data_IF_362607908195
#
_entry.id   IF_362607908195
#
_cell.length_a   1.000
_cell.length_b   1.000
_cell.length_c   1.000
_cell.angle_alpha   90.00
_cell.angle_beta   90.00
_cell.angle_gamma   90.00
#
_symmetry.space_group_name_H-M   'P 1'
#
loop_
_entity.id
_entity.type
_entity.pdbx_description
1 polymer ?
#
# COMPACT_ATOMS: atom_id res chain seq x y z
N UNK A 1 -16.88 21.42 -5.04
CA UNK A 1 -18.45 21.63 -4.14
C UNK A 1 -18.99 20.30 -4.86
N UNK A 2 -18.92 19.32 -5.89
CA UNK A 2 -19.55 18.46 -6.02
C UNK A 2 -18.89 17.51 -5.42
N UNK A 3 -17.72 17.15 -5.33
CA UNK A 3 -17.05 15.59 -4.71
C UNK A 3 -17.87 15.41 -2.94
N UNK A 4 -18.17 16.54 -2.25
CA UNK A 4 -17.90 16.48 -1.27
C UNK A 4 -19.71 15.93 -0.69
N UNK A 5 -20.81 16.43 -1.85
CA UNK A 5 -21.88 15.95 -1.90
C UNK A 5 -21.78 14.50 -2.60
N UNK A 6 -20.93 14.65 -3.81
CA UNK A 6 -21.16 12.67 -3.81
C UNK A 6 -20.22 11.65 -2.46
N UNK A 7 -19.49 12.00 -2.05
CA UNK A 7 -18.99 11.53 -0.62
C UNK A 7 -20.45 11.54 0.21
N UNK A 8 -20.91 12.52 0.90
CA UNK A 8 -22.21 12.13 1.41
C UNK A 8 -23.28 11.41 1.31
N UNK A 9 -23.19 11.30 0.00
CA UNK A 9 -24.62 10.03 -0.84
C UNK A 9 -23.97 9.07 -0.98
N UNK A 10 -22.75 8.70 -0.56
CA UNK A 10 -22.26 7.69 -0.43
C UNK A 10 -22.13 7.08 1.14
N UNK A 11 -21.86 7.42 1.57
CA UNK A 11 -21.92 7.53 2.85
C UNK A 11 -23.57 7.12 3.62
N UNK A 12 -24.43 7.95 3.21
CA UNK A 12 -25.64 8.04 3.11
C UNK A 12 -26.14 6.54 2.58
N UNK A 13 -25.87 5.79 1.83
CA UNK A 13 -25.96 4.84 0.94
C UNK A 13 -25.41 3.76 1.68
N UNK A 14 -24.74 3.64 2.31
CA UNK A 14 -23.82 2.94 3.16
C UNK A 14 -24.51 2.36 4.38
N UNK A 15 -24.52 3.42 5.21
CA UNK A 15 -25.07 3.41 6.69
C UNK A 15 -26.85 3.20 6.12
N UNK A 16 -27.45 3.24 4.95
CA UNK A 16 -28.96 2.26 5.13
C UNK A 16 -28.70 0.87 4.63
N UNK A 17 -27.79 0.74 4.13
CA UNK A 17 -27.31 -0.65 3.56
C UNK A 17 -26.68 -1.21 5.37
N UNK A 18 -26.31 -0.88 5.86
CA UNK A 18 -25.80 -1.44 7.61
C UNK A 18 -27.33 -1.57 8.02
N UNK A 19 -27.98 -0.51 8.13
CA UNK A 19 -29.09 -0.61 8.88
C UNK A 19 -30.03 -1.54 8.62
N UNK A 20 -30.19 -1.70 7.04
CA UNK A 20 -31.25 -2.95 6.43
C UNK A 20 -30.40 -4.36 6.68
N UNK A 21 -29.07 -4.63 6.90
CA UNK A 21 -28.49 -5.91 7.15
C UNK A 21 -28.66 -6.33 8.95
N UNK A 22 -28.70 -5.40 9.76
CA UNK A 22 -28.84 -4.77 11.43
C UNK A 22 -30.48 -5.21 11.33
N UNK A 23 -30.99 -5.10 10.94
CA UNK A 23 -32.56 -5.30 11.14
C UNK A 23 -32.89 -6.51 10.99
N UNK A 24 -32.37 -7.41 9.37
CA UNK A 24 -32.65 -7.98 9.15
C UNK A 24 -31.93 -9.58 10.23
N UNK A 25 -31.05 -9.18 10.55
CA UNK A 25 -30.09 -9.72 11.64
C UNK A 25 -30.94 -9.84 12.96
N UNK A 26 -31.32 -8.36 13.42
CA UNK A 26 -32.54 -8.46 14.92
C UNK A 26 -33.41 -9.14 14.86
N UNK A 27 -34.27 -9.50 13.70
CA UNK A 27 -35.62 -10.05 13.11
C UNK A 27 -35.08 -11.45 12.99
N UNK A 28 -34.36 -12.13 12.31
CA UNK A 28 -34.11 -13.51 12.58
C UNK A 28 -33.69 -13.98 14.35
N UNK A 29 -32.84 -13.24 14.94
CA UNK A 29 -32.57 -13.43 16.16
C UNK A 29 -33.90 -12.85 17.37
N UNK A 30 -34.55 -12.39 17.02
CA UNK A 30 -35.81 -12.29 17.54
C UNK A 30 -36.31 -13.88 17.29
N UNK A 31 -36.80 -14.22 16.52
CA UNK A 31 -37.22 -15.50 15.74
C UNK A 31 -36.59 -16.79 16.44
N UNK A 32 -35.40 -16.38 16.70
CA UNK A 32 -34.75 -17.82 17.56
C UNK A 32 -34.97 -17.68 19.00
N UNK A 33 -35.83 -16.89 19.81
CA UNK A 33 -36.26 -16.97 20.83
C UNK A 33 -36.74 -17.61 21.54
N UNK A 34 -37.22 -18.37 22.88
CA UNK A 34 -37.22 -19.40 23.48
C UNK A 34 -38.49 -20.23 23.76
N UNK A 35 -39.46 -19.93 22.71
CA UNK A 35 -40.54 -20.83 22.35
C UNK A 35 -41.02 -21.48 21.09
N UNK A 36 -39.66 -21.53 20.38
CA UNK A 36 -39.34 -22.75 18.80
C UNK A 36 -38.04 -23.14 19.24
N UNK A 37 -38.00 -24.96 18.99
CA UNK A 37 -37.21 -25.43 18.98
C UNK A 37 -36.45 -25.38 17.64
N UNK A 38 -35.40 -24.43 17.80
CA UNK A 38 -34.64 -23.57 17.02
C UNK A 38 -33.39 -25.20 16.42
N UNK A 39 -33.34 -25.46 15.31
CA UNK A 39 -32.58 -26.34 14.94
C UNK A 39 -31.40 -26.11 14.81
N UNK A 40 -30.37 -26.98 15.33
CA UNK A 40 -28.42 -26.44 15.03
C UNK A 40 -28.25 -25.84 14.29
N UNK A 41 -28.71 -26.23 12.64
CA UNK A 41 -28.18 -26.15 11.65
C UNK A 41 -28.40 -23.99 11.74
N UNK A 42 -29.59 -24.12 11.96
CA UNK A 42 -30.49 -22.83 12.11
C UNK A 42 -29.54 -21.12 13.16
N UNK A 43 -28.65 -21.84 14.35
CA UNK A 43 -27.69 -21.37 15.02
C UNK A 43 -26.28 -21.24 14.14
N UNK A 44 -26.02 -22.32 13.46
CA UNK A 44 -24.54 -22.47 12.91
C UNK A 44 -24.91 -21.34 11.57
N UNK A 45 -25.70 -20.79 10.60
CA UNK A 45 -26.03 -20.26 9.76
C UNK A 45 -26.35 -19.03 10.91
N UNK A 46 -27.11 -18.68 11.56
CA UNK A 46 -26.77 -17.12 11.44
C UNK A 46 -25.65 -16.73 12.02
N UNK A 47 -24.87 -17.70 13.07
CA UNK A 47 -23.22 -17.08 13.28
C UNK A 47 -22.72 -16.90 12.13
N UNK A 48 -22.55 -17.66 11.44
CA UNK A 48 -21.48 -17.62 10.15
C UNK A 48 -21.92 -16.31 9.29
N UNK A 49 -23.15 -16.32 9.14
CA UNK A 49 -23.84 -14.60 8.97
C UNK A 49 -23.44 -13.39 9.42
N UNK A 50 -23.48 -13.19 11.01
CA UNK A 50 -23.00 -12.66 12.05
C UNK A 50 -21.53 -12.16 11.35
N UNK A 51 -20.64 -13.39 11.36
CA UNK A 51 -19.18 -13.16 11.20
C UNK A 51 -18.76 -12.74 9.79
N UNK A 52 -19.26 -13.12 8.84
CA UNK A 52 -19.50 -12.93 7.21
C UNK A 52 -19.97 -11.00 7.38
N UNK A 53 -21.16 -10.45 8.42
CA UNK A 53 -21.21 -9.18 7.90
C UNK A 53 -20.31 -8.28 9.10
N UNK A 54 -19.58 -9.19 10.10
CA UNK A 54 -18.77 -8.50 11.13
C UNK A 54 -17.69 -8.47 10.03
N UNK A 55 -17.34 -9.10 9.66
CA UNK A 55 -15.92 -9.32 8.44
C UNK A 55 -16.12 -7.75 7.44
N UNK A 56 -17.48 -7.80 6.92
CA UNK A 56 -17.57 -6.88 5.93
C UNK A 56 -17.81 -5.93 6.51
N UNK A 57 -17.97 -5.23 7.53
CA UNK A 57 -18.49 -4.03 8.01
C UNK A 57 -16.75 -3.58 8.44
N UNK A 58 -16.05 -4.47 9.17
CA UNK A 58 -14.38 -4.18 9.23
C UNK A 58 -13.57 -3.79 8.11
N UNK A 59 -13.73 -4.53 7.09
CA UNK A 59 -13.13 -4.16 5.76
C UNK A 59 -13.87 -2.84 5.35
N UNK A 60 -14.81 -2.56 5.48
CA UNK A 60 -15.12 -1.21 5.03
C UNK A 60 -15.07 -0.08 5.76
N UNK A 61 -14.78 -0.41 7.09
CA UNK A 61 -14.39 1.05 8.11
C UNK A 61 -12.91 1.19 8.18
N UNK A 62 -11.90 -0.50 7.50
CA UNK A 62 -10.73 0.01 7.11
C UNK A 62 -10.28 0.77 6.45
N UNK A 63 -11.12 0.91 4.72
CA UNK A 63 -11.43 1.21 3.83
C UNK A 63 -11.86 2.63 4.20
N UNK A 64 -12.49 2.77 5.12
CA UNK A 64 -13.08 4.38 4.94
C UNK A 64 -11.68 4.72 5.82
N UNK A 65 -11.22 4.67 6.50
CA UNK A 65 -9.87 4.99 7.37
C UNK A 65 -8.59 5.34 6.36
N UNK A 66 -8.49 4.44 5.65
CA UNK A 66 -7.27 4.68 4.48
C UNK A 66 -7.59 5.82 3.44
N UNK A 67 -9.29 5.67 2.85
CA UNK A 67 -9.49 6.79 2.16
C UNK A 67 -9.68 8.87 3.21
N UNK A 68 -9.97 8.79 4.54
CA UNK A 68 -9.90 9.70 5.56
C UNK A 68 -8.06 9.97 5.51
N UNK A 69 -7.54 9.31 5.96
CA UNK A 69 -6.07 9.41 6.03
C UNK A 69 -5.59 10.07 4.60
N UNK A 70 -5.50 9.72 3.74
CA UNK A 70 -5.26 10.04 2.11
C UNK A 70 -6.19 11.38 1.91
N UNK A 71 -6.95 11.74 2.19
CA UNK A 71 -7.99 13.01 2.33
C UNK A 71 -6.76 13.97 3.19
N UNK A 72 -6.87 13.80 4.04
CA UNK A 72 -5.89 14.45 5.81
C UNK A 72 -4.48 14.74 4.92
N UNK A 73 -4.01 13.51 4.38
CA UNK A 73 -2.45 13.86 4.01
C UNK A 73 -2.26 14.81 2.28
N UNK A 74 -3.34 14.22 1.87
CA UNK A 74 -3.55 15.23 0.50
C UNK A 74 -3.47 16.84 1.15
N UNK A 75 -4.39 17.15 1.96
CA UNK A 75 -5.04 18.61 2.76
C UNK A 75 -3.73 19.16 3.40
N UNK A 76 -2.56 18.10 4.22
CA UNK A 76 -1.42 19.00 4.69
C UNK A 76 -0.53 19.29 3.32
N UNK A 77 -0.69 18.01 2.35
CA UNK A 77 0.63 18.60 1.33
C UNK A 77 -0.39 19.89 0.86
N UNK A 78 -1.57 20.08 0.43
CA UNK A 78 -1.43 21.23 -0.08
C UNK A 78 -1.50 22.75 0.95
N UNK A 79 -1.86 22.55 1.96
CA UNK A 79 -1.45 23.43 3.12
C UNK A 79 0.06 24.08 3.11
N UNK A 80 1.04 22.64 3.19
CA UNK A 80 2.34 22.51 3.15
C UNK A 80 2.79 23.78 2.14
N UNK A 81 2.40 23.24 0.51
CA UNK A 81 2.42 23.92 -0.63
C UNK A 81 2.75 25.36 -0.64
N UNK A 82 0.87 25.99 0.23
CA UNK A 82 1.05 27.20 0.37
C UNK A 82 1.22 27.85 1.16
N UNK A 83 2.41 27.12 2.34
CA UNK A 83 2.61 27.81 3.23
C UNK A 83 4.42 27.94 2.54
N UNK A 84 4.55 27.64 1.86
CA UNK A 84 6.24 27.70 1.67
C UNK A 84 6.39 29.04 0.71
N UNK A 85 5.32 30.33 0.48
CA UNK A 85 5.33 32.13 0.21
C UNK A 85 6.07 32.23 1.62
N UNK A 86 5.82 31.72 2.43
CA UNK A 86 5.39 31.90 3.86
C UNK A 86 7.03 31.66 4.84
N UNK A 87 6.87 32.98 5.84
CA UNK A 87 8.07 33.06 6.52
C UNK A 87 7.97 33.31 8.26
N UNK A 88 7.94 32.96 8.93
CA UNK A 88 7.84 33.87 10.67
C UNK A 88 9.75 34.19 10.69
N UNK A 89 9.43 35.26 11.12
CA UNK A 89 10.44 36.18 11.61
C UNK A 89 10.10 36.44 13.48
N UNK A 90 10.99 35.80 14.34
CA UNK A 90 11.51 35.98 15.50
C UNK A 90 12.08 37.12 16.05
N UNK A 91 11.73 37.83 17.60
CA UNK A 91 12.56 38.46 18.19
C UNK A 91 12.30 40.26 17.34
N UNK A 92 11.30 40.26 16.97
CA UNK A 92 10.73 41.96 16.41
C UNK A 92 10.50 42.56 17.49
N UNK A 93 10.62 43.53 17.94
CA UNK A 93 10.38 44.35 18.85
C UNK A 93 8.47 44.71 18.44
N UNK A 94 7.78 44.36 19.50
CA UNK A 94 6.44 45.31 19.46
C UNK A 94 6.48 47.07 19.43
N UNK A 95 5.55 47.75 18.92
CA UNK A 95 5.19 48.95 19.06
C UNK A 95 3.75 48.92 18.76
N UNK A 96 2.75 50.21 19.62
CA UNK A 96 1.56 50.61 19.26
C UNK A 96 1.56 51.33 17.69
N UNK A 97 0.59 50.54 17.27
CA UNK A 97 0.27 51.55 15.84
C UNK A 97 1.43 50.65 14.45
N UNK A 98 2.15 50.00 14.85
CA UNK A 98 3.39 49.63 14.05
C UNK A 98 3.09 48.98 12.54
N UNK A 99 3.60 49.97 11.90
CA UNK A 99 3.49 49.28 10.30
C UNK A 99 3.95 48.17 10.06
N UNK A 100 4.09 47.02 10.31
CA UNK A 100 4.81 45.86 10.16
C UNK A 100 5.10 45.65 8.91
N UNK A 101 4.39 45.77 8.04
CA UNK A 101 5.27 45.85 6.45
C UNK A 101 6.86 46.80 6.17
N UNK A 102 6.54 47.99 6.48
CA UNK A 102 8.08 49.17 6.86
C UNK A 102 8.66 48.44 7.92
N UNK A 103 8.25 47.82 8.84
CA UNK A 103 9.61 47.44 9.94
C UNK A 103 10.27 46.31 9.50
N UNK A 104 9.11 45.45 8.78
CA UNK A 104 9.54 44.21 8.23
C UNK A 104 11.04 44.71 6.96
N UNK A 105 10.39 45.57 6.20
CA UNK A 105 11.48 46.48 4.98
C UNK A 105 12.60 46.61 5.64
N UNK A 106 12.49 47.40 6.74
CA UNK A 106 13.48 47.78 7.61
C UNK A 106 14.63 46.64 7.60
N UNK A 107 13.98 45.75 8.18
CA UNK A 107 14.88 44.42 8.87
C UNK A 107 15.60 43.49 7.49
N UNK A 108 15.12 43.55 6.44
CA UNK A 108 15.26 43.15 5.21
C UNK A 108 16.25 43.76 4.30
N UNK A 109 16.51 45.44 4.10
CA UNK A 109 17.59 46.22 4.06
C UNK A 109 18.62 46.08 5.12
N UNK A 110 18.30 46.43 6.22
CA UNK A 110 18.88 47.28 7.19
C UNK A 110 20.25 45.73 8.24
N UNK A 111 19.34 44.60 8.28
CA UNK A 111 20.07 43.59 8.90
C UNK A 111 20.57 42.41 7.30
N UNK A 112 20.01 42.29 6.30
CA UNK A 112 19.87 41.05 5.36
C UNK A 112 20.70 41.68 4.38
N UNK A 113 20.95 42.92 3.89
CA UNK A 113 21.65 43.55 2.85
C UNK A 113 20.49 43.77 1.35
N UNK A 114 19.41 42.96 1.43
CA UNK A 114 18.20 43.12 0.72
C UNK A 114 17.38 43.49 0.41
N UNK A 115 18.28 44.85 -0.66
CA UNK A 115 17.59 46.02 -0.99
C UNK A 115 16.71 45.84 -2.34
N UNK A 116 16.65 44.49 -3.12
CA UNK A 116 15.89 44.79 -4.35
C UNK A 116 14.23 44.27 -3.73
N UNK A 117 14.49 44.11 -2.01
CA UNK A 117 12.78 44.04 -1.64
C UNK A 117 11.70 45.03 -1.60
N UNK A 118 10.61 44.80 -2.24
CA UNK A 118 9.97 46.45 -1.76
C UNK A 118 8.62 45.54 -1.39
N UNK A 119 7.74 46.60 -0.90
CA UNK A 119 6.32 46.30 -0.27
C UNK A 119 5.50 45.41 -1.60
N UNK A 120 5.94 46.00 -2.37
CA UNK A 120 5.28 45.26 -3.56
C UNK A 120 5.82 43.76 -3.82
N UNK A 121 6.44 43.21 -3.34
CA UNK A 121 7.03 41.94 -3.31
C UNK A 121 6.21 41.08 -1.81
N UNK A 122 5.76 41.65 -0.73
CA UNK A 122 4.93 41.58 0.19
C UNK A 122 3.41 41.57 0.23
N UNK A 123 3.17 40.48 0.00
CA UNK A 123 1.13 39.83 0.34
C UNK A 123 0.96 40.60 1.35
N UNK A 124 1.35 40.24 2.32
CA UNK A 124 0.89 40.83 4.17
C UNK A 124 2.00 40.15 4.98
N UNK A 125 1.55 41.17 5.98
CA UNK A 125 2.86 40.82 7.24
C UNK A 125 1.37 40.81 7.88
N UNK A 126 1.73 40.09 9.38
CA UNK A 126 0.92 39.81 10.54
C UNK A 126 1.79 39.17 11.62
N UNK A 127 0.97 39.59 12.84
CA UNK A 127 1.60 39.10 14.26
C UNK A 127 0.89 37.81 14.73
N UNK A 128 1.67 37.01 15.01
CA UNK A 128 0.60 35.68 15.35
C UNK A 128 0.64 35.26 16.60
N UNK A 129 -0.63 35.31 17.25
CA UNK A 129 -0.76 34.66 18.49
C UNK A 129 -1.24 35.82 19.43
N UNK A 130 -1.34 35.68 20.88
CA UNK A 130 -1.74 36.30 21.85
C UNK A 130 -0.60 37.20 22.49
N UNK A 131 -0.38 38.40 22.86
CA UNK A 131 0.42 38.83 23.96
C UNK A 131 0.69 38.12 24.71
N UNK A 132 1.86 37.64 25.08
CA UNK A 132 2.34 37.00 26.27
C UNK A 132 3.52 37.48 27.64
N UNK A 133 3.97 38.89 27.11
CA UNK A 133 5.20 39.21 27.31
C UNK A 133 6.63 39.10 26.65
N UNK A 134 6.49 38.21 26.08
CA UNK A 134 7.87 38.24 24.54
C UNK A 134 6.88 38.62 23.49
N UNK A 135 7.64 39.37 22.47
CA UNK A 135 7.40 39.98 21.18
C UNK A 135 6.72 38.61 20.22
N UNK A 136 5.49 38.99 19.71
CA UNK A 136 4.66 37.87 18.55
C UNK A 136 5.68 37.48 17.69
N UNK A 137 5.95 36.47 16.97
CA UNK A 137 6.59 36.26 15.49
C UNK A 137 5.85 37.03 14.49
N UNK A 138 6.12 37.68 13.84
CA UNK A 138 6.14 37.89 12.55
C UNK A 138 5.72 37.15 11.60
N UNK A 139 4.29 37.00 10.99
CA UNK A 139 4.37 35.82 9.52
C UNK A 139 4.28 37.04 8.48
N UNK A 140 5.24 36.16 7.67
CA UNK A 140 5.44 37.09 6.03
C UNK A 140 4.77 35.99 4.92
N UNK A 141 4.03 36.52 4.35
CA UNK A 141 3.84 36.26 2.58
C UNK A 141 4.21 37.23 2.03
N UNK A 142 5.04 36.11 1.16
CA UNK A 142 5.70 36.96 -0.38
C UNK A 142 4.95 36.51 -1.26
N UNK A 143 4.92 37.61 -2.83
CA UNK A 143 3.79 37.23 -4.18
C UNK A 143 4.80 36.39 -4.73
N UNK A 144 5.83 35.71 -4.55
CA UNK A 144 7.24 35.13 -5.14
C UNK A 144 7.57 34.59 -4.30
N UNK A 145 7.82 32.93 -4.96
CA UNK A 145 8.99 32.08 -3.98
C UNK A 145 10.65 32.79 -4.22
N UNK A 146 10.66 33.39 -5.11
CA UNK A 146 12.05 34.17 -5.78
C UNK A 146 12.22 34.91 -4.57
N UNK A 147 11.57 36.17 -4.63
CA UNK A 147 11.69 37.10 -3.32
C UNK A 147 11.45 36.50 -2.00
N UNK A 148 10.96 35.20 -1.40
CA UNK A 148 11.50 34.52 0.14
C UNK A 148 12.38 33.94 -0.10
N UNK A 149 12.67 33.10 -1.49
CA UNK A 149 14.36 32.82 -1.03
C UNK A 149 15.69 33.42 -0.78
N UNK A 150 15.57 34.67 -1.51
CA UNK A 150 17.01 35.71 -1.10
C UNK A 150 16.76 35.70 0.22
N UNK A 151 15.41 36.04 0.45
CA UNK A 151 15.34 36.37 1.98
C UNK A 151 15.88 35.33 3.09
N UNK A 152 15.66 34.04 2.61
CA UNK A 152 15.88 32.60 3.29
C UNK A 152 17.57 32.54 3.33
N UNK A 153 18.24 32.78 2.01
CA UNK A 153 19.54 32.62 2.26
C UNK A 153 20.52 33.20 2.64
N UNK A 154 19.91 34.54 2.89
CA UNK A 154 20.64 35.81 3.56
C UNK A 154 20.27 35.97 4.94
N UNK A 155 19.55 34.58 5.57
CA UNK A 155 19.26 34.85 7.27
C UNK A 155 19.96 34.87 8.18
N UNK A 156 21.56 34.24 7.40
CA UNK A 156 22.62 34.00 8.32
C UNK A 156 23.34 35.11 8.63
N UNK A 157 23.15 36.33 8.30
CA UNK A 157 23.53 37.49 8.07
C UNK A 157 22.70 38.18 9.59
N UNK A 158 21.62 37.25 10.07
CA UNK A 158 21.15 37.87 11.48
C UNK A 158 21.55 37.64 12.90
N UNK A 159 22.53 36.40 12.55
CA UNK A 159 23.33 35.77 13.77
C UNK A 159 23.63 36.99 14.44
N UNK A 160 23.30 36.86 16.08
CA UNK A 160 23.72 37.87 17.21
C UNK A 160 22.87 39.12 17.17
N UNK A 161 21.83 39.36 16.06
CA UNK A 161 21.37 40.69 16.05
C UNK A 161 19.68 40.49 17.05
N UNK A 162 19.78 39.30 17.65
CA UNK A 162 18.54 38.98 18.42
C UNK A 162 17.11 38.68 17.58
N UNK A 163 17.13 38.86 16.17
CA UNK A 163 16.29 37.98 14.88
C UNK A 163 16.26 36.89 14.28
N UNK A 164 15.71 35.85 14.34
CA UNK A 164 15.75 35.29 13.85
C UNK A 164 14.37 34.58 12.97
N UNK A 165 14.90 33.63 11.72
CA UNK A 165 13.87 33.39 10.68
C UNK A 165 13.89 32.10 10.62
N UNK A 166 12.19 31.34 10.49
CA UNK A 166 11.89 29.98 10.60
C UNK A 166 10.88 30.00 9.53
N UNK A 167 10.93 28.68 9.00
CA UNK A 167 9.60 28.33 7.86
C UNK A 167 8.55 27.92 8.91
N UNK A 168 7.48 28.53 7.86
CA UNK A 168 5.88 28.49 8.92
C UNK A 168 5.11 27.02 8.11
N UNK A 169 6.00 26.12 9.47
CA UNK A 169 5.46 24.64 9.36
C UNK A 169 4.10 24.40 9.59
N UNK A 170 3.45 23.49 8.89
CA UNK A 170 2.07 23.02 9.13
C UNK A 170 2.33 21.82 10.83
N UNK A 171 1.11 21.96 11.39
CA UNK A 171 1.03 21.34 12.94
C UNK A 171 1.83 20.41 12.85
N UNK A 172 1.73 19.11 11.44
CA UNK A 172 2.66 18.04 11.54
C UNK A 172 3.87 18.08 11.22
N UNK A 173 4.25 18.53 10.38
CA UNK A 173 6.01 18.96 10.21
C UNK A 173 6.24 19.62 11.14
N UNK A 174 6.03 20.22 11.69
CA UNK A 174 6.29 21.09 13.23
C UNK A 174 6.92 20.10 13.85
N UNK A 175 5.86 19.30 14.34
CA UNK A 175 5.56 18.12 15.24
C UNK A 175 7.28 17.19 15.16
N UNK A 176 7.04 16.96 13.67
CA UNK A 176 7.84 16.23 13.43
C UNK A 176 9.29 16.37 13.57
N UNK A 177 9.68 17.51 13.10
CA UNK A 177 10.66 19.00 13.63
C UNK A 177 11.04 18.64 14.64
N UNK A 178 10.46 18.99 15.51
CA UNK A 178 10.69 19.28 16.84
C UNK A 178 11.35 17.69 17.57
N UNK A 179 10.50 16.70 16.97
CA UNK A 179 11.15 15.10 17.58
C UNK A 179 12.24 14.82 16.79
N UNK A 180 12.61 15.47 15.71
CA UNK A 180 13.39 14.99 14.79
C UNK A 180 14.96 15.90 15.49
N UNK A 181 14.90 17.22 16.06
CA UNK A 181 15.63 17.69 17.02
C UNK A 181 16.11 17.62 18.20
N UNK A 182 14.72 16.57 18.88
CA UNK A 182 14.88 15.94 20.28
C UNK A 182 16.24 14.95 20.32
N UNK A 183 16.11 14.00 18.73
CA UNK A 183 16.84 12.75 18.75
C UNK A 183 17.94 12.70 18.16
N UNK A 184 18.52 13.85 17.72
CA UNK A 184 19.46 13.67 16.51
C UNK A 184 20.23 15.28 16.78
N UNK A 185 19.56 16.51 18.04
CA UNK A 185 20.00 17.35 18.40
C UNK A 185 19.81 18.60 17.58
N UNK A 186 19.73 20.17 17.99
CA UNK A 186 19.47 21.20 17.09
C UNK A 186 20.08 21.47 15.83
N UNK A 187 21.09 21.34 16.03
CA UNK A 187 22.39 21.79 14.74
C UNK A 187 22.67 20.66 14.06
N UNK A 188 21.57 19.48 13.95
CA UNK A 188 21.88 18.66 13.13
C UNK A 188 19.91 18.41 12.33
N UNK A 189 19.13 18.80 12.78
CA UNK A 189 18.03 19.35 12.02
C UNK A 189 17.78 20.57 11.71
N UNK A 190 17.48 20.83 10.34
CA UNK A 190 17.02 22.30 10.23
C UNK A 190 15.92 21.95 9.17
N UNK A 191 15.42 22.97 8.53
CA UNK A 191 14.22 23.02 7.46
C UNK A 191 14.84 23.61 6.28
N UNK A 192 13.99 23.04 5.07
CA UNK A 192 14.35 23.67 3.44
C UNK A 192 13.73 23.29 2.56
N UNK A 193 12.71 24.25 2.53
CA UNK A 193 11.18 24.50 1.44
C UNK A 193 10.37 23.32 1.64
N UNK A 194 10.00 24.19 3.35
CA UNK A 194 9.38 23.10 3.99
C UNK A 194 9.19 21.62 4.43
N UNK A 195 10.48 20.87 3.51
CA UNK A 195 10.95 19.98 4.01
C UNK A 195 11.81 19.95 5.60
N UNK A 196 12.00 18.62 6.04
CA UNK A 196 12.51 18.49 7.57
C UNK A 196 13.97 17.70 6.86
N UNK A 197 15.10 18.36 7.44
CA UNK A 197 16.57 17.69 6.84
C UNK A 197 17.68 17.84 8.38
N UNK A 198 17.64 16.34 8.27
CA UNK A 198 18.60 15.62 9.44
C UNK A 198 20.05 15.40 8.62
N UNK A 199 20.99 15.82 9.33
CA UNK A 199 22.57 15.55 9.41
C UNK A 199 22.69 14.45 10.28
N UNK A 200 22.86 13.29 9.43
CA UNK A 200 23.06 11.73 10.15
C UNK A 200 24.96 11.77 10.67
N UNK A 201 24.80 10.90 11.40
CA UNK A 201 26.34 11.05 12.39
C UNK A 201 27.54 10.72 11.57
N UNK A 202 27.08 10.33 10.22
CA UNK A 202 28.13 9.46 9.06
C UNK A 202 28.02 11.04 7.86
N UNK A 203 27.72 12.08 8.60
CA UNK A 203 27.55 13.33 7.47
C UNK A 203 27.04 13.36 6.43
N UNK A 204 25.70 12.59 5.84
CA UNK A 204 25.17 12.19 5.30
C UNK A 204 23.64 13.00 5.45
N UNK A 205 22.84 14.03 4.81
CA UNK A 205 21.91 14.53 4.74
C UNK A 205 20.31 14.25 3.99
N UNK A 206 19.32 13.67 5.22
CA UNK A 206 18.37 12.73 4.82
C UNK A 206 17.39 13.93 4.73
N UNK A 207 16.54 14.27 3.76
CA UNK A 207 15.13 15.10 3.66
C UNK A 207 14.44 14.18 4.31
N UNK A 208 13.43 14.37 5.23
CA UNK A 208 12.40 13.86 5.99
C UNK A 208 11.37 14.52 5.19
N UNK A 209 10.48 13.40 4.23
CA UNK A 209 9.22 13.56 3.65
C UNK A 209 8.20 12.92 4.80
N UNK A 210 7.18 13.35 4.84
CA UNK A 210 5.76 13.06 5.51
C UNK A 210 5.58 12.30 4.30
N UNK A 211 5.80 10.76 4.76
CA UNK A 211 5.23 9.87 3.49
C UNK A 211 4.60 8.39 4.62
N UNK A 212 3.60 8.46 4.38
CA UNK A 212 2.59 7.62 4.91
C UNK A 212 2.35 5.67 4.15
N UNK A 213 3.06 5.14 4.83
CA UNK A 213 2.85 3.99 4.54
C UNK A 213 1.01 3.38 4.70
N UNK A 214 0.61 2.93 4.21
CA UNK A 214 -1.05 2.67 3.95
C UNK A 214 -1.01 1.33 4.27
N UNK A 215 -0.27 0.23 4.54
CA UNK A 215 -0.16 -0.82 4.99
C UNK A 215 0.01 -0.81 6.39
N UNK A 216 0.82 0.10 7.17
CA UNK A 216 1.17 0.15 8.49
C UNK A 216 0.66 1.05 9.25
N UNK A 217 0.33 2.06 9.19
CA UNK A 217 0.08 3.92 9.89
C UNK A 217 1.05 4.69 10.22
N UNK A 218 2.65 4.15 9.69
CA UNK A 218 4.08 4.76 10.50
C UNK A 218 4.11 5.64 9.05
N UNK A 219 4.57 7.04 9.52
CA UNK A 219 5.30 8.10 9.80
C UNK A 219 6.65 7.39 9.27
N UNK A 220 6.82 7.06 8.25
CA UNK A 220 8.78 6.63 7.53
C UNK A 220 9.49 8.04 7.28
N UNK A 221 10.52 7.48 7.87
CA UNK A 221 11.76 8.42 7.21
C UNK A 221 12.64 7.74 6.40
N UNK A 222 12.66 8.03 4.88
CA UNK A 222 13.81 7.53 4.39
C UNK A 222 15.37 7.70 4.15
N UNK A 223 15.94 6.70 3.81
CA UNK A 223 17.54 6.51 3.53
C UNK A 223 17.76 5.35 3.16
N UNK A 224 18.15 5.29 1.59
CA UNK A 224 18.77 4.62 1.05
C UNK A 224 20.13 4.15 1.65
N UNK A 225 20.00 2.31 1.68
CA UNK A 225 20.81 2.29 2.19
C UNK A 225 21.16 1.21 4.00
N UNK A 226 20.58 0.04 3.67
CA UNK A 226 20.99 -0.82 4.22
C UNK A 226 21.47 -0.76 6.39
N UNK A 227 20.12 -1.25 7.14
CA UNK A 227 20.75 -2.06 7.97
C UNK A 227 19.66 -2.28 8.84
N UNK A 228 18.16 -2.60 9.04
CA UNK A 228 16.94 -2.42 10.07
C UNK A 228 17.35 -3.06 11.51
N UNK A 229 17.50 -2.63 12.06
CA UNK A 229 17.45 -2.74 13.77
C UNK A 229 16.57 -2.39 14.38
N UNK A 230 15.41 -3.05 15.00
CA UNK A 230 14.36 -2.43 15.30
C UNK A 230 14.17 -2.10 16.94
N UNK A 231 14.82 -0.97 17.19
CA UNK A 231 15.20 -0.50 18.72
C UNK A 231 14.06 -0.20 19.44
N UNK A 232 13.33 -0.85 20.71
CA UNK A 232 12.45 -1.19 21.73
C UNK A 232 12.64 0.28 22.50
N UNK A 233 11.15 1.01 22.19
CA UNK A 233 11.17 2.46 22.74
C UNK A 233 11.55 1.91 24.47
N UNK A 234 12.45 2.28 24.95
CA UNK A 234 12.85 2.22 26.24
C UNK A 234 11.56 2.58 27.68
N UNK A 235 10.65 2.88 26.90
CA UNK A 235 9.48 3.33 27.82
C UNK A 235 8.64 1.74 28.04
N UNK A 236 8.72 0.84 27.03
CA UNK A 236 8.10 -0.60 26.77
C UNK A 236 9.02 -1.90 27.55
N UNK A 237 9.68 -1.51 28.32
CA UNK A 237 9.88 -2.44 29.23
C UNK A 237 9.54 -2.16 30.47
N UNK A 238 8.31 -3.02 31.05
CA UNK A 238 7.57 -2.91 31.63
C UNK A 238 8.78 -3.30 33.28
N UNK A 239 8.55 -2.64 34.30
CA UNK A 239 9.15 -2.59 35.50
C UNK A 239 8.79 -4.53 36.23
N UNK A 240 7.84 -5.15 35.96
CA UNK A 240 7.32 -5.99 36.11
C UNK A 240 7.21 -7.42 34.95
N UNK A 241 7.00 -8.47 36.13
CA UNK A 241 6.91 -10.11 35.46
C UNK A 241 5.68 -9.94 34.33
N UNK A 242 5.37 -8.83 33.37
CA UNK A 242 4.58 -9.29 32.28
C UNK A 242 4.68 -9.94 30.61
N UNK A 243 3.63 -11.27 30.66
CA UNK A 243 4.02 -11.55 29.51
C UNK A 243 3.80 -11.20 28.29
N UNK A 244 4.60 -11.26 27.29
CA UNK A 244 4.22 -10.73 25.81
C UNK A 244 4.23 -11.62 24.90
N UNK A 245 3.93 -11.38 23.70
CA UNK A 245 4.13 -12.22 22.47
C UNK A 245 4.13 -11.45 21.08
N UNK A 246 4.45 -12.29 20.23
CA UNK A 246 5.24 -12.28 18.97
C UNK A 246 4.48 -13.35 17.72
N UNK A 247 4.04 -12.58 17.17
CA UNK A 247 3.74 -13.45 15.94
C UNK A 247 4.35 -12.77 14.39
N UNK A 248 4.10 -13.92 13.43
CA UNK A 248 4.22 -12.96 12.63
C UNK A 248 2.97 -13.50 11.17
N UNK A 249 2.02 -12.56 10.72
CA UNK A 249 0.92 -13.19 9.48
C UNK A 249 1.08 -11.86 8.97
N UNK A 250 0.54 -12.28 7.74
CA UNK A 250 -0.05 -11.59 6.66
C UNK A 250 1.10 -10.22 5.79
N UNK A 251 2.42 -10.87 5.99
CA UNK A 251 3.81 -10.15 6.07
C UNK A 251 3.90 -8.87 7.00
N UNK A 252 3.09 -9.44 8.12
CA UNK A 252 3.48 -7.97 9.21
C UNK A 252 3.86 -9.04 10.18
N UNK A 253 5.15 -8.20 11.38
CA UNK A 253 5.31 -8.63 12.45
C UNK A 253 4.34 -7.78 13.58
N UNK A 254 3.66 -8.75 14.52
CA UNK A 254 3.35 -8.67 15.55
C UNK A 254 3.78 -8.66 16.95
N UNK A 255 3.50 -7.53 17.61
CA UNK A 255 4.10 -7.70 19.13
C UNK A 255 3.00 -7.62 20.28
N UNK A 256 2.53 -7.92 21.15
CA UNK A 256 1.64 -7.31 22.24
C UNK A 256 2.07 -7.86 23.32
N UNK A 257 1.20 -7.10 24.40
CA UNK A 257 1.02 -7.90 25.52
C UNK A 257 -0.18 -8.74 25.78
N UNK A 258 0.03 -10.07 26.99
CA UNK A 258 -0.92 -11.46 26.84
C UNK A 258 -2.62 -10.33 27.00
N UNK A 259 -3.14 -11.12 26.60
CA UNK A 259 -4.72 -10.66 26.09
C UNK A 259 -5.28 -9.21 25.90
N UNK A 260 -3.94 -8.39 25.20
CA UNK A 260 -4.19 -7.20 24.64
C UNK A 260 -4.10 -7.34 23.01
N UNK A 261 -4.16 -6.45 22.24
CA UNK A 261 -4.40 -6.27 20.52
C UNK A 261 -2.59 -6.11 20.68
N UNK A 262 -1.89 -6.35 19.34
CA UNK A 262 -0.61 -5.94 19.51
C UNK A 262 -0.55 -4.28 19.17
N UNK A 263 0.57 -4.15 20.22
CA UNK A 263 0.86 -2.70 20.34
C UNK A 263 2.54 -2.22 19.54
N UNK A 264 2.53 -2.95 18.68
CA UNK A 264 3.54 -2.98 17.23
C UNK A 264 3.12 -3.71 15.98
N UNK A 265 3.26 -3.00 15.38
CA UNK A 265 2.80 -4.01 14.01
C UNK A 265 3.78 -3.11 12.91
N UNK A 266 4.82 -3.96 12.37
CA UNK A 266 5.59 -3.89 11.26
C UNK A 266 5.39 -4.71 10.32
N UNK A 267 5.28 -3.81 9.16
CA UNK A 267 4.49 -4.50 7.72
C UNK A 267 6.56 -5.05 7.47
N UNK A 268 6.29 -6.16 6.87
CA UNK A 268 7.48 -7.17 6.00
C UNK A 268 7.55 -6.11 4.40
N UNK A 269 8.31 -5.49 3.99
CA UNK A 269 8.11 -5.40 2.28
C UNK A 269 8.20 -6.28 1.76
N UNK A 270 7.40 -6.56 0.81
CA UNK A 270 7.31 -7.64 -0.03
C UNK A 270 8.16 -8.09 -1.01
N UNK A 271 9.49 -7.82 -1.34
CA UNK A 271 10.83 -7.28 -1.74
C UNK A 271 11.63 -8.56 -0.78
N UNK A 272 11.51 -7.93 0.56
CA UNK A 272 12.37 -9.19 1.41
C UNK A 272 11.84 -10.40 0.95
N UNK A 273 12.40 -10.88 1.14
CA UNK A 273 12.68 -12.69 0.41
C UNK A 273 13.61 -12.98 1.65
N UNK A 274 12.28 -13.71 2.41
CA UNK A 274 12.63 -14.84 3.61
C UNK A 274 13.00 -13.51 4.83
N UNK A 275 12.74 -13.79 6.48
CA UNK A 275 13.51 -13.64 7.46
C UNK A 275 13.79 -14.92 7.60
N UNK A 276 15.33 -15.04 7.65
CA UNK A 276 16.04 -15.88 7.84
C UNK A 276 15.85 -16.03 9.32
N UNK A 277 16.15 -15.08 10.55
CA UNK A 277 15.91 -15.20 11.77
C UNK A 277 15.76 -14.18 12.41
N UNK A 278 15.40 -14.00 13.73
CA UNK A 278 14.82 -12.42 14.25
C UNK A 278 16.10 -12.20 15.57
N UNK A 279 16.77 -11.65 15.39
CA UNK A 279 17.45 -11.25 16.54
C UNK A 279 16.79 -10.43 17.68
N UNK A 280 16.64 -10.40 18.66
CA UNK A 280 16.41 -9.75 20.19
C UNK A 280 17.40 -9.74 20.51
N UNK A 281 17.55 -8.07 21.10
CA UNK A 281 18.58 -7.78 22.31
C UNK A 281 17.57 -7.82 23.37
N UNK A 282 17.93 -8.15 24.67
CA UNK A 282 17.39 -8.02 25.59
C UNK A 282 18.37 -7.91 26.96
N UNK A 283 17.92 -7.40 27.59
CA UNK A 283 18.38 -6.55 28.95
C UNK A 283 18.54 -7.04 30.12
N UNK A 284 17.72 -8.70 30.32
CA UNK A 284 17.19 -9.10 31.14
C UNK A 284 16.58 -10.61 30.63
N UNK A 285 16.86 -11.14 31.83
CA UNK A 285 16.84 -12.82 32.00
C UNK A 285 15.33 -12.50 31.13
N UNK A 286 15.37 -13.21 30.49
CA UNK A 286 13.55 -14.00 29.98
C UNK A 286 13.49 -15.77 29.76
N UNK A 287 12.34 -15.60 30.16
CA UNK A 287 12.14 -17.42 29.91
C UNK A 287 10.97 -17.70 28.30
N UNK A 288 11.63 -17.81 27.52
CA UNK A 288 10.43 -18.29 26.61
C UNK A 288 9.54 -19.41 26.30
N UNK A 289 8.60 -19.26 25.82
CA UNK A 289 7.41 -20.22 25.71
C UNK A 289 7.05 -20.37 24.37
N UNK A 290 7.91 -21.12 23.20
CA UNK A 290 7.29 -21.11 22.17
C UNK A 290 6.04 -21.98 21.67
N UNK A 291 4.85 -21.26 21.37
CA UNK A 291 3.81 -21.82 21.31
C UNK A 291 3.98 -22.34 19.74
N UNK A 292 3.63 -23.41 19.12
CA UNK A 292 3.40 -23.55 17.64
C UNK A 292 1.98 -22.72 17.24
N UNK A 293 2.05 -22.80 15.93
CA UNK A 293 1.06 -21.52 15.54
C UNK A 293 -0.19 -21.87 16.02
N UNK A 294 -1.48 -21.47 16.64
CA UNK A 294 -2.48 -21.71 17.59
C UNK A 294 -3.50 -22.46 16.58
N UNK A 295 -3.24 -21.52 15.54
CA UNK A 295 -3.50 -22.95 13.93
C UNK A 295 -2.59 -23.40 13.14
N UNK A 296 -2.40 -24.31 13.06
CA UNK A 296 -2.65 -24.72 11.59
C UNK A 296 -3.73 -24.96 10.89
N UNK A 297 -3.74 -23.86 10.37
CA UNK A 297 -5.31 -23.90 9.25
C UNK A 297 -4.30 -24.97 8.23
N UNK A 298 -5.98 -26.18 8.50
CA UNK A 298 -5.97 -26.89 7.98
C UNK A 298 -5.87 -26.43 6.34
N UNK A 299 -5.40 -26.93 5.52
CA UNK A 299 -4.84 -26.40 3.94
C UNK A 299 -6.40 -26.33 3.77
N UNK A 300 -6.61 -24.95 2.93
CA UNK A 300 -7.86 -24.55 2.47
C UNK A 300 -8.66 -25.39 2.06
N UNK A 301 -9.68 -26.35 3.04
CA UNK A 301 -10.42 -27.34 2.13
C UNK A 301 -11.11 -26.41 0.76
N UNK A 302 -10.42 -26.97 -0.20
CA UNK A 302 -11.18 -26.69 -1.22
C UNK A 302 -11.81 -27.26 -1.61
N UNK A 303 -13.61 -26.93 -1.69
CA UNK A 303 -14.56 -27.52 -2.43
C UNK A 303 -13.74 -28.70 -3.36
N UNK A 304 -13.33 -29.85 -3.29
CA UNK A 304 -13.04 -30.78 -4.42
C UNK A 304 -14.62 -30.44 -4.92
N UNK A 305 -14.80 -30.57 -6.18
CA UNK A 305 -16.05 -30.47 -7.13
C UNK A 305 -15.61 -31.71 -8.14
N UNK A 306 -15.72 -33.08 -7.75
CA UNK A 306 -15.62 -33.93 -8.64
C UNK A 306 -15.53 -33.88 -9.85
N UNK A 307 -16.92 -32.90 -10.40
CA UNK A 307 -16.71 -33.16 -11.83
C UNK A 307 -16.32 -31.47 -12.32
N UNK A 308 -15.50 -31.12 -11.94
CA UNK A 308 -14.69 -29.78 -12.32
C UNK A 308 -13.72 -29.43 -13.01
N UNK A 309 -13.07 -30.50 -13.29
CA UNK A 309 -11.28 -30.13 -14.15
C UNK A 309 -11.77 -29.67 -14.96
N UNK A 310 -9.92 -29.01 -15.23
CA UNK A 310 -9.65 -28.33 -16.40
C UNK A 310 -9.75 -29.24 -17.58
N UNK A 311 -10.80 -28.46 -18.56
CA UNK A 311 -11.09 -28.96 -19.99
C UNK A 311 -10.98 -27.75 -21.01
N UNK A 312 -10.09 -27.93 -21.98
CA UNK A 312 -10.46 -26.79 -22.94
C UNK A 312 -11.87 -27.31 -24.24
N UNK A 313 -11.98 -26.30 -24.80
CA UNK A 313 -13.72 -26.02 -25.42
C UNK A 313 -13.67 -25.36 -26.30
N UNK A 314 -14.05 -25.65 -27.38
CA UNK A 314 -13.97 -25.05 -28.66
C UNK A 314 -15.56 -24.29 -28.40
N UNK A 315 -15.42 -22.93 -28.66
CA UNK A 315 -16.35 -21.72 -28.60
C UNK A 315 -17.34 -22.15 -30.09
N UNK A 316 -18.66 -22.38 -30.04
CA UNK A 316 -19.76 -22.65 -30.89
C UNK A 316 -20.83 -21.16 -30.52
N UNK A 317 -21.11 -21.28 -31.87
CA UNK A 317 -21.97 -19.79 -32.31
C UNK A 317 -21.83 -18.60 -31.65
N UNK A 318 -20.21 -18.30 -31.28
CA UNK A 318 -19.58 -16.85 -30.62
C UNK A 318 -20.44 -16.95 -29.12
N UNK A 319 -20.47 -17.82 -28.61
CA UNK A 319 -20.93 -18.14 -27.42
C UNK A 319 -20.34 -18.75 -25.99
N UNK A 320 -19.77 -18.02 -25.12
CA UNK A 320 -18.87 -18.49 -24.02
C UNK A 320 -19.64 -19.88 -23.55
N UNK A 321 -18.25 -20.66 -23.28
CA UNK A 321 -19.13 -21.75 -22.71
C UNK A 321 -19.54 -22.05 -21.43
N UNK A 322 -19.95 -23.01 -20.76
CA UNK A 322 -20.49 -22.77 -19.25
C UNK A 322 -19.49 -23.08 -18.50
N UNK A 323 -18.20 -22.52 -17.23
CA UNK A 323 -17.85 -22.97 -16.42
C UNK A 323 -16.52 -22.19 -17.52
N UNK A 324 -16.12 -21.40 -18.41
CA UNK A 324 -15.28 -20.28 -18.81
C UNK A 324 -14.42 -19.56 -17.51
N UNK A 325 -13.15 -20.00 -17.60
CA UNK A 325 -12.62 -19.37 -16.64
C UNK A 325 -12.04 -18.03 -16.99
N UNK A 326 -12.28 -17.12 -16.02
CA UNK A 326 -11.66 -15.63 -15.94
C UNK A 326 -10.21 -15.99 -16.07
N UNK A 327 -9.80 -15.56 -16.48
CA UNK A 327 -7.96 -15.34 -16.54
C UNK A 327 -7.55 -13.59 -15.99
N UNK A 328 -8.60 -12.64 -16.06
CA UNK A 328 -7.94 -11.45 -16.29
C UNK A 328 -8.76 -10.54 -16.15
N UNK A 329 -9.14 -8.69 -16.30
CA UNK A 329 -9.40 -7.94 -16.87
C UNK A 329 -9.07 -6.96 -17.68
N UNK A 330 -9.26 -6.59 -18.75
CA UNK A 330 -8.93 -5.84 -19.46
C UNK A 330 -9.79 -4.89 -20.20
N UNK A 331 -10.50 -3.28 -19.62
CA UNK A 331 -11.74 -3.29 -19.29
C UNK A 331 -12.73 -3.94 -19.23
N UNK A 332 -12.99 -4.78 -19.43
CA UNK A 332 -13.89 -6.19 -19.00
C UNK A 332 -13.29 -7.86 -18.71
N UNK A 333 -13.96 -8.58 -18.34
CA UNK A 333 -13.24 -9.92 -18.20
C UNK A 333 -13.06 -9.91 -19.31
N UNK A 334 -11.41 -10.73 -19.30
CA UNK A 334 -11.26 -11.44 -20.15
C UNK A 334 -10.96 -12.87 -19.57
N UNK A 335 -11.28 -13.38 -20.51
CA UNK A 335 -10.99 -15.44 -19.98
C UNK A 335 -10.25 -15.82 -20.98
N UNK A 336 -9.49 -17.05 -20.61
CA UNK A 336 -8.13 -17.60 -21.15
C UNK A 336 -8.81 -18.90 -21.74
N UNK A 337 -7.45 -18.48 -22.95
CA UNK A 337 -7.85 -18.82 -23.92
C UNK A 337 -6.84 -19.63 -24.92
N UNK A 338 -7.10 -20.28 -25.79
CA UNK A 338 -5.19 -20.93 -26.48
C UNK A 338 -5.79 -21.56 -27.72
N UNK A 339 -4.61 -21.06 -28.93
CA UNK A 339 -5.26 -20.99 -30.48
C UNK A 339 -3.90 -21.40 -30.76
N UNK A 340 -3.69 -21.84 -32.05
CA UNK A 340 -2.52 -22.51 -32.82
C UNK A 340 -1.85 -21.43 -33.28
N UNK A 341 -0.78 -20.56 -33.67
CA UNK A 341 0.31 -19.88 -34.70
C UNK A 341 1.75 -20.42 -34.48
N UNK A 342 1.82 -20.36 -35.96
CA UNK A 342 3.62 -20.62 -36.19
C UNK A 342 4.00 -22.24 -35.69
N UNK A 343 2.97 -23.15 -35.98
CA UNK A 343 3.25 -24.92 -34.92
C UNK A 343 3.31 -24.38 -33.66
N UNK A 344 2.83 -23.17 -32.62
CA UNK A 344 2.89 -23.61 -31.07
C UNK A 344 1.45 -23.35 -31.19
N UNK A 345 1.16 -24.26 -29.93
CA UNK A 345 -0.44 -23.90 -29.29
C UNK A 345 -0.37 -23.11 -28.36
N UNK A 346 -0.38 -21.71 -28.33
CA UNK A 346 -0.25 -20.49 -27.83
C UNK A 346 -1.43 -20.36 -26.83
N UNK A 347 -1.43 -20.33 -25.07
CA UNK A 347 -2.36 -19.83 -24.30
C UNK A 347 -2.17 -18.44 -24.54
N UNK A 348 -3.62 -17.63 -24.00
CA UNK A 348 -3.69 -15.92 -24.28
C UNK A 348 -5.04 -15.89 -24.02
N UNK A 349 -5.77 -14.43 -23.69
CA UNK A 349 -6.48 -14.14 -24.17
C UNK A 349 -8.09 -14.08 -24.87
N UNK A 350 -9.12 -14.27 -24.67
CA UNK A 350 -10.35 -14.09 -24.92
C UNK A 350 -10.79 -12.66 -24.60
N UNK A 351 -11.54 -11.87 -25.41
CA UNK A 351 -12.31 -10.72 -25.46
C UNK A 351 -13.60 -10.44 -25.71
N UNK A 352 -15.00 -10.59 -24.77
CA UNK A 352 -16.22 -10.65 -25.33
C UNK A 352 -16.10 -10.13 -26.39
N UNK A 353 -16.46 -8.42 -26.43
CA UNK A 353 -16.35 -7.71 -27.04
C UNK A 353 -16.20 -7.59 -28.61
N UNK A 354 -14.48 -8.45 -28.45
CA UNK A 354 -14.47 -8.15 -29.88
C UNK A 354 -14.73 -9.77 -30.51
N UNK A 355 -15.04 -10.31 -29.63
CA UNK A 355 -15.42 -12.24 -29.98
C UNK A 355 -14.22 -12.59 -31.04
N UNK A 356 -12.85 -12.74 -30.67
CA UNK A 356 -11.77 -13.02 -30.92
C UNK A 356 -10.58 -13.35 -29.60
N UNK A 357 -9.67 -14.54 -29.62
CA UNK A 357 -8.81 -14.50 -28.82
C UNK A 357 -7.55 -13.86 -29.35
N UNK A 358 -6.41 -13.88 -28.57
CA UNK A 358 -5.10 -12.96 -28.97
C UNK A 358 -4.25 -13.44 -28.36
N UNK A 359 -3.38 -13.72 -28.74
CA UNK A 359 -1.91 -15.21 -28.24
C UNK A 359 -0.52 -14.32 -28.75
N UNK A 360 -0.03 -14.09 -27.74
CA UNK A 360 1.31 -13.63 -27.57
C UNK A 360 2.80 -14.83 -28.86
N UNK A 361 3.22 -13.94 -29.65
CA UNK A 361 3.96 -14.45 -30.14
C UNK A 361 5.31 -14.04 -30.95
N UNK A 362 6.61 -13.83 -30.92
CA UNK A 362 7.21 -13.32 -31.88
C UNK A 362 7.41 -11.55 -31.39
N UNK A 363 7.39 -11.11 -30.71
CA UNK A 363 7.47 -9.92 -29.84
C UNK A 363 5.84 -8.62 -30.43
N UNK A 364 5.06 -9.71 -30.98
CA UNK A 364 3.57 -9.54 -31.20
C UNK A 364 2.39 -9.78 -30.66
N UNK A 365 0.93 -9.47 -30.60
CA UNK A 365 -0.37 -9.96 -30.09
C UNK A 365 -0.58 -10.66 -31.29
N UNK A 366 -1.55 -11.47 -31.57
CA UNK A 366 -2.22 -12.04 -32.77
C UNK A 366 -3.52 -12.22 -32.75
N UNK A 367 -4.43 -11.47 -33.57
CA UNK A 367 -5.87 -12.03 -33.17
C UNK A 367 -6.26 -13.46 -34.01
N UNK A 368 -6.99 -14.20 -33.25
CA UNK A 368 -7.04 -15.62 -33.64
C UNK A 368 -8.52 -15.72 -33.71
N UNK A 369 -9.37 -16.01 -34.42
CA UNK A 369 -10.77 -16.61 -35.01
C UNK A 369 -11.19 -18.41 -33.79
N UNK A 370 -9.72 -19.01 -34.89
CA UNK A 370 -10.19 -20.33 -34.46
C UNK A 370 -9.36 -20.66 -32.72
N UNK A 371 -9.98 -20.89 -31.77
CA UNK A 371 -9.74 -21.14 -30.37
C UNK A 371 -10.51 -21.84 -29.62
N UNK A 372 -9.74 -22.07 -28.19
CA UNK A 372 -10.24 -23.22 -27.58
C UNK A 372 -10.24 -22.12 -26.38
N UNK A 373 -11.84 -22.34 -25.44
CA UNK A 373 -11.16 -21.75 -24.22
C UNK A 373 -11.22 -22.96 -23.04
N UNK A 374 -10.53 -22.24 -22.07
CA UNK A 374 -10.51 -22.60 -21.10
C UNK A 374 -11.56 -23.20 -19.42
N UNK A 375 -12.26 -24.33 -19.26
CA UNK A 375 -13.52 -24.54 -18.26
C UNK A 375 -13.08 -25.19 -17.36
N UNK A 376 -13.63 -25.11 -16.27
CA UNK A 376 -13.50 -25.63 -15.24
C UNK A 376 -13.36 -24.92 -13.59
N UNK A 377 -13.27 -26.02 -12.26
CA UNK A 377 -13.24 -25.07 -11.14
C UNK A 377 -12.08 -25.07 -10.48
N UNK A 378 -11.58 -25.93 -10.86
CA UNK A 378 -10.04 -26.96 -10.29
C UNK A 378 -8.76 -26.39 -10.43
N UNK A 379 -8.65 -24.97 -10.61
CA UNK A 379 -7.55 -24.14 -10.58
C UNK A 379 -7.06 -23.03 -9.47
N UNK A 380 -6.04 -22.90 -9.87
CA UNK A 380 -5.71 -22.30 -8.51
C UNK A 380 -4.47 -21.30 -8.99
N UNK A 381 -4.26 -20.35 -8.72
CA UNK A 381 -3.12 -19.12 -9.29
C UNK A 381 -1.85 -19.52 -8.65
N UNK A 382 -0.96 -19.14 -8.44
CA UNK A 382 0.17 -19.16 -7.73
C UNK A 382 1.52 -18.26 -8.09
N UNK A 383 2.05 -16.92 -7.40
CA UNK A 383 3.13 -16.29 -7.65
C UNK A 383 4.67 -17.04 -7.94
N UNK A 384 4.67 -16.93 -9.44
CA UNK A 384 6.36 -17.61 -9.90
C UNK A 384 6.91 -16.23 -9.93
N UNK A 385 7.89 -16.13 -9.68
CA UNK A 385 9.39 -15.53 -10.94
C UNK A 385 10.47 -16.41 -11.45
N UNK A 386 10.95 -15.81 -12.52
CA UNK A 386 11.85 -16.58 -12.80
C UNK A 386 11.23 -18.18 -12.77
N UNK A 387 12.33 -19.52 -12.67
CA UNK A 387 12.24 -20.64 -12.75
C UNK A 387 11.47 -21.35 -11.82
N UNK A 388 10.91 -20.60 -10.80
CA UNK A 388 10.01 -20.93 -10.04
C UNK A 388 8.75 -22.08 -10.28
N UNK A 389 8.68 -22.68 -10.91
CA UNK A 389 7.28 -23.16 -11.84
C UNK A 389 6.74 -24.68 -10.92
N UNK A 390 5.80 -24.84 -10.17
CA UNK A 390 5.30 -26.10 -9.21
C UNK A 390 4.80 -26.81 -10.65
N UNK A 391 5.45 -28.19 -10.07
CA UNK A 391 4.80 -29.69 -10.80
C UNK A 391 3.60 -29.82 -11.24
N UNK A 392 2.60 -29.28 -10.78
CA UNK A 392 1.33 -29.09 -10.33
C UNK A 392 0.64 -28.24 -11.90
N UNK A 393 1.22 -27.43 -12.29
CA UNK A 393 1.73 -26.41 -13.56
C UNK A 393 0.74 -26.75 -14.40
N UNK A 394 -0.54 -25.96 -14.81
CA UNK A 394 -1.50 -26.71 -15.77
C UNK A 394 -0.80 -26.75 -17.50
N UNK A 395 -0.38 -27.31 -17.94
CA UNK A 395 0.04 -27.63 -19.08
C UNK A 395 -0.94 -27.19 -20.42
N UNK A 396 -1.03 -25.98 -20.91
CA UNK A 396 -1.90 -25.28 -21.94
C UNK A 396 -1.48 -25.33 -23.54
N UNK A 397 -0.81 -25.57 -23.61
CA UNK A 397 0.08 -26.21 -24.89
C UNK A 397 1.45 -26.06 -25.03
N UNK A 398 1.76 -25.86 -26.72
CA UNK A 398 3.69 -26.58 -26.86
C UNK A 398 3.70 -25.77 -27.43
N UNK A 399 5.14 -25.39 -27.27
CA UNK A 399 6.08 -24.50 -28.56
C UNK A 399 6.40 -25.00 -29.85
N UNK A 400 6.59 -24.49 -30.51
CA UNK A 400 7.59 -24.71 -31.65
C UNK A 400 8.78 -25.34 -31.71
N UNK A 401 9.31 -24.75 -30.77
CA UNK A 401 11.02 -25.33 -30.50
C UNK A 401 10.75 -26.51 -29.61
N UNK A 402 10.91 -27.71 -29.75
CA UNK A 402 10.78 -29.16 -29.45
C UNK A 402 9.88 -29.66 -29.00
N UNK A 403 8.55 -29.00 -29.17
CA UNK A 403 7.37 -29.23 -28.61
C UNK A 403 7.06 -29.18 -27.01
N UNK A 404 7.97 -27.49 -26.34
CA UNK A 404 8.19 -27.75 -24.99
C UNK A 404 6.55 -27.39 -24.61
N UNK A 405 6.57 -27.63 -23.18
CA UNK A 405 5.63 -27.32 -22.89
C UNK A 405 4.95 -26.12 -22.51
N UNK A 406 4.00 -25.63 -22.82
CA UNK A 406 3.86 -23.70 -22.43
C UNK A 406 2.42 -24.25 -21.38
N UNK A 407 2.76 -22.97 -20.24
CA UNK A 407 2.06 -22.80 -19.45
C UNK A 407 0.75 -21.28 -19.31
N UNK A 408 0.13 -21.73 -18.76
CA UNK A 408 -0.53 -20.23 -18.33
C UNK A 408 -0.14 -19.09 -17.28
N UNK A 409 -0.02 -18.10 -17.90
CA UNK A 409 0.64 -17.19 -16.87
C UNK A 409 -0.01 -15.81 -16.90
N UNK A 410 -0.46 -15.04 -15.91
CA UNK A 410 -0.71 -13.71 -15.73
C UNK A 410 -0.59 -12.71 -14.92
N UNK A 411 -0.24 -11.60 -15.69
CA UNK A 411 0.33 -10.58 -14.79
C UNK A 411 -0.09 -9.08 -14.98
N UNK A 412 -0.15 -7.89 -13.84
CA UNK A 412 -0.48 -6.85 -14.01
C UNK A 412 0.28 -6.15 -15.41
N UNK A 413 -0.47 -5.47 -16.09
CA UNK A 413 0.59 -3.87 -16.78
C UNK A 413 -0.63 -2.88 -16.71
N UNK A 414 0.18 -2.25 -16.10
CA UNK A 414 -0.79 -0.87 -15.76
C UNK A 414 -1.73 -1.37 -14.71
N UNK A 415 -2.76 -0.93 -15.17
CA UNK A 415 -4.33 -1.29 -14.08
C UNK A 415 -5.28 -2.57 -14.63
N UNK A 416 -4.33 -3.28 -15.65
CA UNK A 416 -5.03 -4.54 -16.52
C UNK A 416 -4.31 -5.60 -15.86
N UNK A 417 -5.13 -6.88 -15.52
CA UNK A 417 -4.32 -8.30 -15.49
C UNK A 417 -4.59 -8.62 -16.48
N UNK A 418 -3.27 -9.12 -17.29
CA UNK A 418 -3.49 -9.72 -18.46
C UNK A 418 -3.05 -11.27 -18.08
N UNK A 419 -3.43 -12.16 -19.05
CA UNK A 419 -3.42 -13.41 -19.41
C UNK A 419 -2.48 -14.29 -21.05
N UNK A 420 -1.52 -14.98 -20.27
CA UNK A 420 -0.67 -15.10 -21.67
C UNK A 420 0.15 -16.30 -21.34
N UNK A 421 1.30 -16.56 -22.08
CA UNK A 421 1.90 -17.78 -22.08
C UNK A 421 3.35 -17.94 -21.26
N UNK A 422 3.49 -19.02 -20.67
CA UNK A 422 4.62 -18.74 -19.63
C UNK A 422 5.64 -20.17 -20.32
N UNK A 423 6.53 -19.55 -20.54
CA UNK A 423 7.91 -20.51 -21.93
C UNK A 423 8.77 -20.85 -20.18
N UNK A 424 9.43 -22.37 -20.28
CA UNK A 424 10.54 -22.63 -19.18
C UNK A 424 11.63 -22.02 -19.37
N UNK A 425 11.95 -22.64 -20.93
CA UNK A 425 13.33 -22.00 -21.05
C UNK A 425 13.69 -20.47 -20.96
N UNK A 426 13.11 -19.89 -21.58
CA UNK A 426 13.22 -18.45 -21.61
C UNK A 426 12.61 -17.67 -20.30
N UNK A 427 12.58 -18.65 -19.16
CA UNK A 427 11.99 -17.95 -18.08
C UNK A 427 11.16 -16.78 -17.64
N UNK A 428 10.13 -16.82 -18.31
CA UNK A 428 9.46 -15.41 -18.65
C UNK A 428 7.81 -15.82 -19.09
N UNK A 429 7.14 -14.60 -18.57
CA UNK A 429 5.57 -14.88 -19.21
C UNK A 429 5.75 -13.46 -19.97
N UNK A 430 4.65 -14.15 -20.88
CA UNK A 430 4.86 -13.62 -22.24
C UNK A 430 2.91 -13.25 -22.42
N UNK A 431 3.11 -12.19 -22.55
CA UNK A 431 1.06 -11.40 -22.11
C UNK A 431 0.85 -10.49 -23.66
N UNK A 432 -0.17 -11.23 -24.34
CA UNK A 432 -0.40 -10.45 -25.89
C UNK A 432 -1.31 -9.06 -24.89
N UNK A 433 -0.36 -8.02 -25.29
CA UNK A 433 -1.77 -6.21 -25.24
C UNK A 433 -0.74 -5.32 -25.89
N UNK A 434 -2.00 -4.79 -26.43
CA UNK A 434 -1.64 -3.38 -27.39
C UNK A 434 -1.26 -3.84 -28.85
N UNK A 435 -1.13 -4.92 -29.13
CA UNK A 435 -0.60 -5.40 -30.68
C UNK A 435 0.75 -5.70 -30.49
N UNK A 436 1.39 -5.96 -28.72
CA UNK A 436 2.56 -6.33 -28.74
C UNK A 436 2.82 -7.43 -27.72
N UNK A 437 3.70 -8.34 -27.15
CA UNK A 437 4.44 -9.62 -26.69
C UNK A 437 5.27 -8.81 -25.33
N UNK A 438 4.54 -8.67 -24.58
CA UNK A 438 4.88 -8.12 -23.28
C UNK A 438 5.37 -9.42 -22.41
N UNK A 439 6.71 -8.86 -21.92
CA UNK A 439 7.39 -10.07 -21.04
C UNK A 439 7.39 -9.17 -19.70
N UNK A 440 7.16 -10.56 -18.58
CA UNK A 440 7.07 -10.30 -17.26
C UNK A 440 7.72 -11.14 -16.73
N UNK A 441 8.64 -11.26 -15.88
CA UNK A 441 9.45 -11.90 -14.94
C UNK A 441 8.86 -12.35 -13.84
N UNK A 442 8.30 -11.62 -13.29
CA UNK A 442 7.15 -11.79 -12.23
C UNK A 442 5.54 -12.04 -12.58
N UNK A 443 4.88 -13.17 -12.20
CA UNK A 443 4.02 -13.41 -13.01
C UNK A 443 3.03 -14.50 -11.80
N UNK A 444 1.57 -14.75 -12.16
CA UNK A 444 1.13 -15.63 -11.56
C UNK A 444 0.88 -17.20 -12.56
N UNK A 445 1.05 -17.92 -12.11
CA UNK A 445 1.50 -19.33 -13.00
C UNK A 445 -0.08 -20.06 -12.74
N UNK A 446 -0.67 -20.74 -13.54
CA UNK A 446 -2.04 -21.52 -13.21
C UNK A 446 -1.85 -22.72 -13.25
N UNK A 447 -2.26 -23.49 -11.88
CA UNK A 447 -1.91 -24.94 -11.41
C UNK A 447 -3.33 -25.50 -11.28
N UNK A 448 -3.32 -27.18 -11.56
CA UNK A 448 -4.16 -27.84 -11.27
C UNK A 448 -4.25 -28.02 -9.45
N UNK A 449 -5.91 -27.62 -8.84
CA UNK A 449 -5.85 -27.56 -7.56
C UNK A 449 -6.31 -29.02 -7.10
N UNK A 450 -7.25 -30.04 -8.31
CA UNK A 450 -7.14 -31.28 -7.48
C UNK A 450 -5.78 -31.86 -7.70
N UNK A 451 -4.91 -31.55 -7.60
CA UNK A 451 -3.48 -32.29 -7.78
C UNK A 451 -2.83 -32.16 -6.29
N UNK A 452 -2.89 -32.71 -5.04
CA UNK A 452 -1.97 -32.29 -4.02
C UNK A 452 -0.35 -32.86 -4.07
N UNK A 453 0.15 -31.73 -4.89
CA UNK A 453 2.00 -31.88 -4.77
C UNK A 453 2.57 -32.04 -3.58
N UNK A 454 3.75 -33.36 -3.45
CA UNK A 454 4.13 -33.47 -1.74
C UNK A 454 5.80 -33.09 -2.76
N UNK A 455 6.40 -31.99 -3.01
CA UNK A 455 7.05 -31.19 -3.85
C UNK A 455 7.42 -31.95 -5.36
N UNK A 456 8.85 -31.72 -5.67
CA UNK A 456 9.48 -30.54 -5.69
C UNK A 456 10.54 -31.04 -6.74
N UNK A 457 10.75 -30.33 -7.73
CA UNK A 457 12.05 -30.69 -8.90
C UNK A 457 13.23 -29.99 -8.41
N UNK A 458 13.86 -29.88 -7.69
CA UNK A 458 15.59 -30.02 -7.20
C UNK A 458 16.09 -28.58 -7.27
N UNK A 459 16.62 -28.32 -6.43
CA UNK A 459 17.69 -27.51 -5.53
C UNK A 459 17.19 -25.96 -4.95
N UNK A 460 16.49 -25.69 -3.81
CA UNK A 460 16.35 -24.98 -2.63
C UNK A 460 15.00 -24.52 -2.93
N UNK A 461 14.99 -24.89 -1.50
CA UNK A 461 13.36 -24.59 -0.54
C UNK A 461 13.00 -23.24 -1.01
N UNK A 462 11.70 -23.35 -1.35
CA UNK A 462 10.62 -22.07 -0.96
C UNK A 462 9.40 -22.96 -0.12
N UNK A 463 9.37 -22.32 1.33
CA UNK A 463 8.01 -22.10 1.80
C UNK A 463 6.75 -21.37 1.69
N UNK A 464 6.08 -21.90 1.43
CA UNK A 464 4.73 -20.93 0.68
C UNK A 464 4.14 -20.51 2.10
N UNK A 465 4.11 -19.19 1.61
CA UNK A 465 3.21 -18.57 2.81
C UNK A 465 1.61 -18.30 1.99
N UNK A 466 0.11 -19.25 2.01
CA UNK A 466 -0.92 -19.27 1.28
C UNK A 466 -1.20 -17.82 1.08
N UNK A 467 -0.97 -17.02 1.95
CA UNK A 467 -1.37 -15.37 1.97
C UNK A 467 -1.11 -14.65 0.48
N UNK A 468 0.48 -15.22 0.37
CA UNK A 468 0.96 -14.68 -1.12
C UNK A 468 0.50 -14.66 -2.27
N UNK A 469 -0.58 -15.93 -2.46
CA UNK A 469 -1.06 -16.44 -3.18
C UNK A 469 -2.33 -15.64 -3.97
N UNK A 470 -3.12 -14.46 -2.93
CA UNK A 470 -4.33 -13.76 -2.78
C UNK A 470 -3.71 -12.06 -3.76
N UNK A 471 -2.47 -11.89 -3.60
CA UNK A 471 -2.23 -10.53 -4.11
C UNK A 471 -2.03 -10.42 -5.66
N UNK A 472 -2.43 -9.24 -6.36
CA UNK A 472 -1.78 -8.80 -7.08
C UNK A 472 -0.57 -9.19 -7.52
N UNK A 473 0.21 -9.74 -9.23
CA UNK A 473 1.66 -8.87 -9.28
C UNK A 473 1.66 -7.64 -10.01
N UNK A 474 2.22 -6.66 -9.20
CA UNK A 474 2.60 -5.67 -9.96
C UNK A 474 3.31 -4.91 -10.08
#
# INVERSE_FOLDING_TARGET
MDQSLKLSSNFQEIVNMFDSRMKNYEERLKKLSPSSSASPQDLKSLSSEFLDFKTFVWKTLMLFKSQFEMLTLGLERHEAYLRRKLILIHGVTEEKGEKLKDVVLKIFCNKLECTDISANDLQACHRLGISQGKPRPVLVRFNSLSSRQSIWTSKTLLKGTGVTISEFLTKARHTVFMEARKNFGVNSCWTSDGKIVILLPDKTRRKVEITFNYNSGVISLTSPEEQKSIEMPYFLIPPTKEEFWLTWCSNEMHLGLKNEPPFLIHPLNAHEKTIGFIKLKITKNINWHVKSPPFVIPPLIYKHIEDGKLNWVKMVDNKLPPGALIGGFENEPIYIARAMHNSSLCPGKYVPTKQCAFVPWGFREHKKKNFEILCGFNAIWIKCTDNFVPENAFVAGSSEVNEEPLYIGRAMIDANLIVGKVHMLYKCCYLPYEGKEVEKRTYEILVRGDIKTHGITATNNCIMNPMKAMQPCV
#
